data_IF_691693797749
#
_entry.id   IF_691693797749
#
_cell.length_a   1.000
_cell.length_b   1.000
_cell.length_c   1.000
_cell.angle_alpha   90.00
_cell.angle_beta   90.00
_cell.angle_gamma   90.00
#
_symmetry.space_group_name_H-M   'P 1'
#
loop_
_entity.id
_entity.type
_entity.pdbx_description
1 polymer ?
#
# COMPACT_ATOMS: atom_id res chain seq x y z
N UNK A 1 25.76 -5.36 -21.75
CA UNK A 1 24.91 -6.63 -21.33
C UNK A 1 23.83 -6.38 -20.93
N UNK A 2 22.67 -6.81 -21.38
CA UNK A 2 21.19 -6.24 -20.77
C UNK A 2 20.93 -6.36 -19.75
N UNK A 3 20.63 -5.90 -18.65
CA UNK A 3 20.38 -5.77 -17.35
C UNK A 3 19.24 -6.46 -17.50
N UNK A 4 19.09 -7.75 -16.45
CA UNK A 4 17.51 -8.67 -16.52
C UNK A 4 16.56 -7.85 -15.20
N UNK A 5 15.62 -7.28 -15.76
CA UNK A 5 14.90 -5.77 -14.61
C UNK A 5 14.57 -6.66 -13.29
N UNK A 6 14.22 -8.30 -13.45
CA UNK A 6 13.23 -8.75 -12.94
C UNK A 6 14.15 -9.78 -12.36
N UNK A 7 15.11 -10.07 -12.53
CA UNK A 7 16.50 -10.63 -11.62
C UNK A 7 17.02 -9.85 -10.63
N UNK A 8 17.26 -8.58 -11.04
CA UNK A 8 17.59 -7.21 -10.43
C UNK A 8 17.00 -6.92 -9.48
N UNK A 9 15.35 -6.68 -9.53
CA UNK A 9 14.73 -6.27 -8.82
C UNK A 9 14.74 -7.36 -7.48
N UNK A 10 14.53 -8.59 -7.81
CA UNK A 10 14.18 -9.61 -6.70
C UNK A 10 15.67 -9.62 -5.94
N UNK A 11 17.49 -9.56 -6.86
CA UNK A 11 18.04 -9.52 -5.91
C UNK A 11 18.19 -7.82 -4.93
N UNK A 12 17.45 -6.78 -5.54
CA UNK A 12 18.14 -5.82 -4.46
C UNK A 12 16.88 -5.41 -3.53
N UNK A 13 15.57 -6.34 -3.31
CA UNK A 13 14.37 -6.81 -2.50
C UNK A 13 15.40 -7.72 -1.70
N UNK A 14 15.94 -8.90 -2.07
CA UNK A 14 16.39 -10.21 -0.79
C UNK A 14 17.43 -9.62 -0.63
N UNK A 15 18.63 -8.46 -0.84
CA UNK A 15 19.56 -7.95 0.13
C UNK A 15 19.02 -6.82 1.10
N UNK A 16 18.06 -5.91 0.70
CA UNK A 16 17.84 -5.39 1.85
C UNK A 16 16.44 -5.72 2.59
N UNK A 17 16.62 -7.24 2.65
CA UNK A 17 15.23 -7.98 3.20
C UNK A 17 16.50 -7.80 4.86
N UNK A 18 16.04 -7.59 5.79
CA UNK A 18 16.38 -7.58 6.97
C UNK A 18 16.68 -8.96 7.63
N UNK A 19 17.73 -9.52 8.59
CA UNK A 19 17.88 -11.16 9.34
C UNK A 19 16.59 -11.44 9.60
N UNK A 20 15.40 -10.12 10.40
CA UNK A 20 14.55 -10.98 11.11
C UNK A 20 13.29 -10.80 10.39
N UNK A 21 13.39 -10.53 8.66
CA UNK A 21 12.66 -10.73 8.02
C UNK A 21 11.88 -9.21 7.40
N UNK A 22 12.09 -7.88 8.35
CA UNK A 22 11.45 -7.12 7.42
C UNK A 22 12.35 -6.24 6.20
N UNK A 23 11.40 -5.78 5.60
CA UNK A 23 11.45 -5.25 4.31
C UNK A 23 11.84 -3.27 4.59
N UNK A 24 13.08 -2.98 4.69
CA UNK A 24 13.23 -1.51 4.50
C UNK A 24 12.72 -0.68 3.40
N UNK A 25 11.79 0.29 3.64
CA UNK A 25 11.61 0.99 2.12
C UNK A 25 12.71 1.51 1.65
N UNK A 26 13.81 2.33 1.68
CA UNK A 26 14.90 2.56 0.94
C UNK A 26 15.93 2.54 1.89
N UNK A 27 17.22 1.56 1.41
CA UNK A 27 18.24 1.60 2.47
C UNK A 27 19.49 2.90 2.21
N UNK A 28 19.23 3.52 1.40
CA UNK A 28 20.27 5.00 0.80
C UNK A 28 19.18 6.19 1.18
N UNK A 29 18.42 6.25 1.43
CA UNK A 29 17.54 7.41 1.91
C UNK A 29 17.21 7.25 3.90
N UNK A 30 17.54 8.32 4.62
CA UNK A 30 17.87 8.05 5.81
C UNK A 30 16.00 8.12 6.48
N UNK A 31 15.30 9.41 6.54
CA UNK A 31 13.85 9.04 6.91
C UNK A 31 13.24 7.49 6.23
N UNK A 32 13.53 7.19 5.34
CA UNK A 32 12.89 5.92 4.61
C UNK A 32 13.78 4.23 5.40
N UNK A 33 14.62 4.76 6.36
CA UNK A 33 15.36 3.54 6.83
C UNK A 33 14.50 2.38 7.90
N UNK A 34 13.17 2.17 7.45
CA UNK A 34 11.97 1.95 8.38
C UNK A 34 11.57 0.26 7.17
N UNK A 35 10.65 0.17 8.40
CA UNK A 35 9.42 -1.44 7.29
C UNK A 35 7.91 -0.83 7.78
N UNK A 36 7.55 -0.11 6.39
CA UNK A 36 5.87 -0.05 6.99
C UNK A 36 5.30 -0.88 6.07
N UNK A 37 4.24 -1.38 6.88
CA UNK A 37 3.49 -2.77 7.10
C UNK A 37 2.95 -2.34 5.47
N UNK A 38 2.58 -1.39 4.91
CA UNK A 38 2.19 -1.23 3.43
C UNK A 38 3.15 -1.71 2.52
N UNK A 39 4.04 -1.35 2.40
CA UNK A 39 4.97 -0.93 1.51
C UNK A 39 5.72 -2.98 2.09
N UNK A 40 6.26 -3.12 2.42
CA UNK A 40 6.48 -4.84 2.88
C UNK A 40 5.27 -5.69 2.55
N UNK A 41 4.29 -5.40 2.75
CA UNK A 41 3.43 -6.52 2.13
C UNK A 41 3.10 -6.15 0.73
N UNK A 42 3.60 -5.36 -0.33
CA UNK A 42 3.71 -5.65 -1.78
C UNK A 42 4.68 -6.01 -1.81
N UNK A 43 5.57 -5.45 -1.01
CA UNK A 43 6.98 -6.37 -1.73
C UNK A 43 6.64 -7.82 -1.30
N UNK A 44 6.26 -8.23 -0.01
CA UNK A 44 6.35 -9.84 -0.11
C UNK A 44 4.95 -10.67 -0.83
N UNK A 45 3.97 -9.27 -0.83
CA UNK A 45 2.85 -10.11 -2.52
C UNK A 45 4.02 -10.69 -3.74
N UNK A 46 5.02 -9.48 -4.49
CA UNK A 46 5.82 -9.41 -5.48
C UNK A 46 6.44 -10.76 -5.14
N UNK A 47 7.38 -10.65 -4.13
CA UNK A 47 8.25 -12.10 -4.10
C UNK A 47 7.76 -13.40 -4.09
N UNK A 48 6.59 -13.29 -3.64
CA UNK A 48 5.59 -14.89 -3.80
C UNK A 48 5.27 -14.75 -5.40
N UNK A 49 4.89 -13.68 -5.93
CA UNK A 49 4.45 -13.97 -7.42
C UNK A 49 6.14 -14.45 -8.00
N UNK A 50 6.69 -14.57 -7.68
CA UNK A 50 8.25 -14.93 -8.51
C UNK A 50 9.43 -16.50 -7.46
N UNK A 51 8.06 -16.80 -6.88
CA UNK A 51 8.50 -17.92 -5.61
C UNK A 51 9.47 -17.92 -4.53
N UNK A 52 9.80 -16.72 -4.25
CA UNK A 52 10.54 -16.24 -2.79
C UNK A 52 10.16 -16.65 -1.81
N UNK A 53 9.21 -17.55 -1.62
CA UNK A 53 8.00 -18.00 -0.53
C UNK A 53 8.87 -17.65 1.15
N UNK A 54 9.86 -18.10 0.76
CA UNK A 54 10.77 -18.06 2.19
C UNK A 54 11.24 -16.63 2.33
N UNK A 55 11.42 -15.50 1.20
CA UNK A 55 11.68 -14.03 1.98
C UNK A 55 10.29 -13.92 2.15
N UNK A 56 8.68 -13.96 1.39
CA UNK A 56 7.54 -13.31 2.08
C UNK A 56 7.43 -13.77 3.39
N UNK A 57 7.70 -15.57 3.83
CA UNK A 57 6.97 -16.08 4.86
C UNK A 57 8.14 -15.05 5.91
N UNK A 58 9.55 -14.91 5.97
CA UNK A 58 10.08 -14.27 7.45
C UNK A 58 9.66 -12.50 7.03
N UNK A 59 9.16 -12.30 6.04
CA UNK A 59 8.29 -11.09 6.61
C UNK A 59 7.22 -11.04 7.68
N UNK A 60 6.11 -11.82 7.16
CA UNK A 60 5.01 -12.67 7.93
C UNK A 60 5.08 -12.50 9.33
N UNK A 61 6.13 -13.71 9.43
CA UNK A 61 6.70 -13.67 10.83
C UNK A 61 6.88 -12.36 11.84
N UNK A 62 7.92 -11.75 10.54
CA UNK A 62 8.63 -10.56 11.43
C UNK A 62 7.23 -9.25 11.53
N UNK A 63 6.24 -9.31 11.21
CA UNK A 63 4.84 -8.67 11.45
C UNK A 63 4.03 -9.49 12.56
N UNK A 64 4.35 -10.68 12.51
CA UNK A 64 3.49 -11.37 13.46
C UNK A 64 4.06 -10.95 15.16
N UNK A 65 5.32 -10.58 15.22
CA UNK A 65 6.00 -10.27 16.25
C UNK A 65 5.75 -9.23 16.93
N UNK A 66 5.51 -8.03 15.36
CA UNK A 66 5.66 -6.96 15.69
C UNK A 66 4.06 -6.53 16.11
N UNK A 67 3.33 -7.03 15.99
CA UNK A 67 1.95 -6.88 16.32
C UNK A 67 1.80 -7.38 17.50
N UNK A 68 2.54 -8.60 17.83
CA UNK A 68 2.23 -9.35 19.33
C UNK A 68 2.80 -8.18 20.34
N UNK A 69 3.82 -7.36 19.86
CA UNK A 69 4.23 -6.31 20.88
C UNK A 69 3.56 -5.12 21.74
N UNK A 70 2.24 -5.22 20.36
CA UNK A 70 1.51 -4.15 20.38
C UNK A 70 0.22 -4.08 20.95
N UNK A 71 0.01 -5.58 21.23
CA UNK A 71 -1.40 -6.24 21.96
C UNK A 71 -1.73 -5.50 23.16
N UNK A 72 -0.85 -4.84 23.93
CA UNK A 72 -1.72 -4.35 25.22
C UNK A 72 -2.22 -2.90 24.77
N UNK A 73 -1.36 -2.34 23.64
CA UNK A 73 -1.75 -1.04 23.02
C UNK A 73 -3.48 -1.20 22.44
N UNK A 74 -3.15 -2.23 21.75
CA UNK A 74 -4.71 -2.71 20.73
C UNK A 74 -5.94 -2.60 21.87
N UNK A 75 -5.37 -3.66 22.89
CA UNK A 75 -6.62 -4.12 24.09
C UNK A 75 -6.80 -3.06 24.43
N UNK A 76 -6.03 -1.82 24.72
CA UNK A 76 -6.47 -0.47 25.72
C UNK A 76 -7.24 0.21 24.67
N UNK A 77 -7.12 0.48 23.56
CA UNK A 77 -7.74 1.33 22.52
C UNK A 77 -9.14 0.49 22.25
N UNK A 78 -9.02 -0.48 22.21
CA UNK A 78 -10.69 -1.52 21.97
C UNK A 78 -11.33 -1.23 22.74
N UNK A 79 -11.08 -1.17 23.83
CA UNK A 79 -12.00 -1.05 25.36
C UNK A 79 -12.40 0.33 25.40
N UNK A 80 -11.66 1.48 25.31
CA UNK A 80 -11.77 2.76 25.27
C UNK A 80 -13.09 2.83 23.55
N UNK A 81 -12.73 2.42 22.68
CA UNK A 81 -13.90 2.71 21.48
C UNK A 81 -15.18 1.93 22.08
N UNK A 82 -15.40 0.56 22.42
CA UNK A 82 -16.82 0.40 22.58
C UNK A 82 -16.91 0.52 24.05
N UNK A 83 -16.63 1.25 24.99
CA UNK A 83 -17.33 1.95 26.41
C UNK A 83 -17.47 3.48 25.77
N UNK A 84 -16.94 3.88 24.62
CA UNK A 84 -18.14 5.12 23.72
C UNK A 84 -17.31 6.27 24.28
N UNK A 85 -15.89 5.96 24.32
CA UNK A 85 -14.82 6.99 25.06
C UNK A 85 -14.00 7.71 23.69
N UNK A 86 -13.84 8.65 23.43
CA UNK A 86 -13.10 9.26 22.70
C UNK A 86 -11.29 9.03 22.81
N UNK A 87 -10.85 9.12 21.53
CA UNK A 87 -9.95 8.59 20.97
C UNK A 87 -8.90 9.51 21.49
N UNK A 88 -8.53 10.30 22.70
CA UNK A 88 -8.05 12.08 22.64
C UNK A 88 -6.45 11.63 22.81
N UNK A 89 -5.50 11.88 22.02
CA UNK A 89 -3.95 11.96 22.68
C UNK A 89 -3.37 10.25 22.34
N UNK A 90 -4.24 9.25 21.94
CA UNK A 90 -4.10 7.71 21.83
C UNK A 90 -2.74 7.57 21.32
N UNK A 91 -2.00 6.92 21.82
CA UNK A 91 -1.11 5.98 21.58
C UNK A 91 -1.31 4.82 20.69
N UNK A 92 -1.47 5.12 19.37
CA UNK A 92 -2.25 4.61 18.70
C UNK A 92 -1.16 3.21 17.67
N UNK A 93 -1.35 2.72 17.35
CA UNK A 93 -0.44 1.41 16.35
C UNK A 93 0.13 2.11 15.10
N UNK A 94 1.62 2.03 15.29
CA UNK A 94 2.45 2.64 14.22
C UNK A 94 2.44 2.83 12.82
N UNK A 95 2.49 2.87 11.58
CA UNK A 95 3.01 2.82 10.12
C UNK A 95 3.74 2.45 9.93
N UNK A 96 4.75 2.03 10.42
CA UNK A 96 6.10 2.26 10.33
C UNK A 96 6.90 1.45 11.79
N UNK A 97 7.99 -0.03 11.79
CA UNK A 97 9.03 -0.05 12.70
C UNK A 97 9.96 0.12 11.88
N UNK A 98 11.38 -0.17 13.26
CA UNK A 98 12.78 -0.20 13.15
C UNK A 98 12.68 -1.38 12.74
N UNK A 99 13.58 -2.03 11.85
CA UNK A 99 13.97 -3.11 10.87
C UNK A 99 13.79 -4.14 11.88
N UNK A 100 14.23 -4.09 13.41
CA UNK A 100 13.90 -4.80 14.71
C UNK A 100 12.74 -5.50 15.10
N UNK A 101 11.73 -4.35 14.68
CA UNK A 101 10.15 -4.51 15.36
C UNK A 101 10.39 -3.68 15.85
N UNK A 102 10.88 -2.47 16.46
CA UNK A 102 10.37 -1.52 17.50
C UNK A 102 10.02 -0.36 16.94
N UNK A 103 9.00 0.16 17.83
CA UNK A 103 8.38 1.34 17.47
C UNK A 103 9.23 2.35 17.96
N UNK A 104 9.30 3.19 16.83
CA UNK A 104 9.91 4.63 17.18
C UNK A 104 8.83 5.76 17.62
N UNK A 105 9.55 6.26 18.32
CA UNK A 105 8.89 7.59 19.27
C UNK A 105 8.89 8.96 18.57
N UNK A 106 8.66 9.39 17.42
CA UNK A 106 8.91 10.48 16.34
C UNK A 106 7.62 11.27 16.46
N UNK A 107 7.83 12.04 15.83
CA UNK A 107 6.50 13.11 15.14
C UNK A 107 5.95 13.00 13.90
N UNK A 108 6.06 11.49 13.15
CA UNK A 108 5.94 11.13 12.06
C UNK A 108 4.69 10.89 11.98
N UNK A 109 3.66 10.84 11.06
CA UNK A 109 2.41 10.58 10.56
C UNK A 109 1.63 8.92 10.85
N UNK A 110 2.17 8.66 12.22
CA UNK A 110 2.38 7.33 12.15
C UNK A 110 0.77 6.54 12.22
N UNK A 111 0.09 7.10 12.78
CA UNK A 111 -1.31 7.10 12.95
C UNK A 111 -2.29 6.59 11.41
N UNK A 112 -2.06 5.06 11.04
CA UNK A 112 -2.51 4.80 9.84
C UNK A 112 -2.65 3.80 9.42
N UNK A 113 -4.17 3.51 9.37
CA UNK A 113 -4.54 1.86 9.52
C UNK A 113 -4.20 0.92 8.01
N UNK A 114 -4.56 1.49 6.96
CA UNK A 114 -3.95 1.04 5.50
C UNK A 114 -3.01 -0.43 5.79
N UNK A 115 -1.65 -0.01 5.99
CA UNK A 115 -0.66 -1.27 6.38
C UNK A 115 -1.54 -2.41 7.11
N UNK A 116 -1.76 -2.20 8.05
CA UNK A 116 -2.65 -3.29 8.93
C UNK A 116 -3.40 -3.95 7.75
N UNK A 117 -4.61 -3.30 7.25
CA UNK A 117 -5.13 -3.95 6.47
C UNK A 117 -4.67 -4.93 4.95
N UNK A 118 -3.72 -3.97 4.38
CA UNK A 118 -3.08 -4.66 3.28
C UNK A 118 -2.31 -5.69 3.96
N UNK A 119 -1.50 -5.42 5.47
CA UNK A 119 -1.32 -6.97 5.99
C UNK A 119 -2.09 -7.93 5.58
N UNK A 120 -2.89 -8.23 6.21
CA UNK A 120 -3.92 -9.12 6.46
C UNK A 120 -4.23 -9.57 4.99
N UNK A 121 -4.32 -9.08 3.66
CA UNK A 121 -4.43 -8.93 2.50
C UNK A 121 -3.55 -9.95 1.72
N UNK A 122 -2.15 -9.11 2.14
CA UNK A 122 -1.00 -10.19 1.97
C UNK A 122 -0.27 -11.39 2.23
N UNK A 123 -0.67 -11.69 3.41
CA UNK A 123 -1.08 -12.97 4.43
C UNK A 123 -1.82 -13.92 3.95
N UNK A 124 -3.15 -13.32 3.67
CA UNK A 124 -4.31 -14.41 2.81
C UNK A 124 -3.75 -14.36 1.22
N UNK A 125 -3.20 -14.12 0.33
CA UNK A 125 -2.44 -14.29 -0.42
C UNK A 125 -1.20 -15.19 -0.72
N UNK A 126 -0.23 -14.84 0.30
CA UNK A 126 0.73 -15.88 0.75
C UNK A 126 0.05 -16.89 0.58
N UNK A 127 -0.68 -17.67 1.74
CA UNK A 127 -1.44 -18.73 1.88
C UNK A 127 -2.15 -19.15 0.82
N UNK A 128 -2.65 -18.40 0.13
CA UNK A 128 -3.38 -18.95 -1.15
C UNK A 128 -2.40 -19.65 -2.11
N UNK A 129 -1.10 -18.81 -2.39
CA UNK A 129 -0.52 -19.22 -3.01
C UNK A 129 0.53 -20.23 -3.13
N UNK A 130 0.74 -20.39 -1.70
CA UNK A 130 1.59 -21.66 -0.67
C UNK A 130 1.05 -22.87 -0.62
N UNK A 131 -0.35 -22.77 -0.16
CA UNK A 131 -1.44 -23.77 0.99
C UNK A 131 -0.25 -23.70 2.65
N UNK A 132 0.34 -22.96 2.34
CA UNK A 132 0.51 -22.66 4.05
C UNK A 132 -0.31 -22.64 4.91
N UNK A 133 -1.12 -23.38 5.06
CA UNK A 133 -2.61 -23.08 5.86
C UNK A 133 -1.99 -23.42 7.80
N UNK A 134 -0.84 -23.89 7.70
CA UNK A 134 -0.63 -23.58 8.94
C UNK A 134 0.49 -22.44 9.87
N UNK A 135 0.27 -21.76 8.90
CA UNK A 135 0.66 -19.74 9.46
C UNK A 135 -0.85 -19.08 10.05
N UNK A 136 -2.40 -19.70 9.49
CA UNK A 136 -3.20 -19.41 10.48
C UNK A 136 -3.37 -19.78 11.89
N UNK A 137 -3.04 -21.37 12.28
CA UNK A 137 -2.37 -21.12 13.65
C UNK A 137 -1.72 -20.51 14.16
N UNK A 138 -0.39 -20.49 13.50
CA UNK A 138 0.79 -19.58 14.07
C UNK A 138 0.60 -18.50 14.39
N UNK A 139 -0.33 -17.79 13.56
CA UNK A 139 -0.59 -16.08 13.87
C UNK A 139 -1.35 -15.54 13.78
N UNK A 140 -2.57 -16.80 14.98
CA UNK A 140 -3.74 -16.05 15.12
C UNK A 140 -4.18 -15.41 15.95
N UNK A 141 -3.03 -15.07 17.53
CA UNK A 141 -3.24 -13.74 17.51
C UNK A 141 -2.92 -12.42 17.45
N UNK A 142 -1.75 -12.49 16.48
CA UNK A 142 -1.55 -10.89 15.26
C UNK A 142 -2.93 -11.04 14.84
N UNK A 143 -3.59 -12.17 13.49
CA UNK A 143 -4.72 -11.57 13.13
C UNK A 143 -5.59 -10.96 13.66
N UNK A 144 -6.51 -11.88 15.21
CA UNK A 144 -6.92 -11.60 15.72
C UNK A 144 -6.97 -10.01 16.35
N UNK A 145 -5.75 -9.21 16.44
CA UNK A 145 -5.64 -8.28 16.75
C UNK A 145 -5.78 -7.43 16.31
N UNK A 146 -5.63 -7.31 15.16
CA UNK A 146 -5.14 -6.34 13.88
C UNK A 146 -6.98 -6.71 13.50
N UNK A 147 -7.38 -7.86 13.25
CA UNK A 147 -9.28 -7.69 12.99
C UNK A 147 -10.23 -6.87 13.96
N UNK A 148 -9.82 -7.04 15.24
CA UNK A 148 -10.03 -6.20 16.28
C UNK A 148 -10.22 -4.59 16.48
N UNK A 149 -8.43 -4.60 15.89
CA UNK A 149 -7.84 -2.47 15.61
C UNK A 149 -8.77 -2.64 14.46
N UNK A 150 -8.86 -3.21 13.26
CA UNK A 150 -9.32 -2.98 12.39
C UNK A 150 -11.22 -1.99 12.37
N UNK A 151 -12.00 -3.28 12.95
CA UNK A 151 -13.30 -3.56 13.24
C UNK A 151 -13.48 -2.27 14.01
N UNK A 152 -12.75 -1.87 14.93
CA UNK A 152 -13.37 -0.98 16.53
C UNK A 152 -12.46 0.37 15.82
N UNK A 153 -11.91 0.64 14.31
CA UNK A 153 -11.24 2.14 13.86
C UNK A 153 -11.39 2.22 12.63
N UNK A 154 -11.62 1.34 11.86
CA UNK A 154 -12.07 2.44 10.45
C UNK A 154 -12.75 3.47 9.67
N UNK A 155 -13.37 3.45 11.04
CA UNK A 155 -13.87 4.99 11.04
C UNK A 155 -13.30 6.06 11.18
N UNK A 156 -12.28 6.07 11.87
CA UNK A 156 -11.52 7.13 12.67
C UNK A 156 -10.73 7.66 11.64
N UNK A 157 -10.53 9.28 11.75
CA UNK A 157 -9.71 10.03 11.11
C UNK A 157 -8.24 9.59 11.32
N UNK A 158 -7.53 9.45 10.15
CA UNK A 158 -6.12 8.94 9.75
C UNK A 158 -5.18 9.83 9.02
N UNK A 159 -3.92 9.50 8.53
CA UNK A 159 -3.08 9.49 7.39
C UNK A 159 -3.35 8.85 6.46
N UNK A 160 -3.28 9.49 5.15
CA UNK A 160 -3.43 8.77 4.36
C UNK A 160 -2.08 8.12 3.80
N UNK A 161 -1.80 7.55 3.07
CA UNK A 161 -0.57 6.51 2.80
C UNK A 161 0.71 7.27 1.99
N UNK A 162 0.30 9.25 1.86
CA UNK A 162 1.05 10.00 1.73
C UNK A 162 1.60 10.53 2.79
N UNK A 163 1.12 9.91 4.13
CA UNK A 163 1.20 10.45 5.15
C UNK A 163 1.01 12.06 5.28
N UNK A 164 -0.03 12.67 4.48
CA UNK A 164 -0.69 13.47 4.64
C UNK A 164 -2.83 13.33 5.33
N UNK A 165 -3.07 14.95 5.51
CA UNK A 165 -4.71 14.74 6.10
C UNK A 165 -5.08 13.51 6.98
N UNK A 166 -4.37 13.89 7.85
CA UNK A 166 -4.86 13.03 9.56
C UNK A 166 -5.72 13.08 9.95
N UNK A 167 -6.87 13.93 9.72
CA UNK A 167 -7.48 14.94 10.63
C UNK A 167 -9.18 14.65 9.23
N UNK A 168 -8.87 13.28 8.30
CA UNK A 168 -10.05 12.68 7.19
C UNK A 168 -9.74 11.69 7.38
N UNK A 169 -11.12 11.05 6.80
CA UNK A 169 -11.43 9.60 5.75
C UNK A 169 -11.05 9.25 4.79
N UNK A 170 -9.99 8.48 4.10
CA UNK A 170 -9.70 8.11 3.04
C UNK A 170 -10.05 6.84 2.42
N UNK A 171 -10.88 6.89 1.11
CA UNK A 171 -11.68 5.79 0.34
C UNK A 171 -10.21 4.72 -0.05
N UNK A 172 -9.42 5.27 0.06
CA UNK A 172 -7.78 4.31 -0.21
C UNK A 172 -7.84 3.76 0.95
N UNK A 173 -7.88 4.03 2.19
CA UNK A 173 -7.46 3.13 3.54
C UNK A 173 -8.48 2.91 3.80
N UNK A 174 -9.66 2.68 3.19
CA UNK A 174 -10.48 2.00 3.54
C UNK A 174 -10.80 1.26 2.69
N UNK A 175 -10.52 0.75 0.78
CA UNK A 175 -10.60 -0.20 0.39
C UNK A 175 -9.33 -1.31 1.16
N UNK A 176 -7.68 -0.74 1.56
CA UNK A 176 -7.24 -2.30 2.16
C UNK A 176 -7.30 -2.43 3.45
N UNK A 177 -8.68 -1.85 4.51
CA UNK A 177 -9.18 -2.29 5.42
C UNK A 177 -10.58 -3.46 4.93
N UNK A 178 -10.61 -3.16 3.69
CA UNK A 178 -11.79 -3.65 3.42
C UNK A 178 -11.21 -5.15 2.89
N UNK A 179 -10.21 -4.77 1.91
CA UNK A 179 -9.69 -5.90 0.98
C UNK A 179 -8.84 -7.05 1.82
N UNK A 180 -8.30 -6.74 3.40
CA UNK A 180 -7.68 -7.55 4.01
C UNK A 180 -8.88 -8.05 5.12
N UNK A 181 -9.56 -7.77 5.51
CA UNK A 181 -10.50 -8.55 6.41
C UNK A 181 -11.25 -9.19 5.22
N UNK A 182 -12.00 -8.82 3.79
CA UNK A 182 -12.42 -9.59 3.08
C UNK A 182 -11.87 -10.62 2.54
N UNK A 183 -10.15 -10.92 2.16
CA UNK A 183 -9.54 -11.92 2.29
C UNK A 183 -9.06 -12.81 3.39
N UNK A 184 -8.93 -12.27 4.42
CA UNK A 184 -8.39 -13.53 5.58
C UNK A 184 -10.11 -13.92 5.97
N UNK A 185 -10.99 -13.62 5.73
CA UNK A 185 -12.45 -14.19 5.89
C UNK A 185 -12.72 -15.37 5.19
N UNK A 186 -12.16 -15.52 4.07
CA UNK A 186 -11.74 -16.71 3.50
C UNK A 186 -11.38 -18.30 4.21
N UNK A 187 -10.63 -17.59 5.53
CA UNK A 187 -9.82 -18.88 6.29
C UNK A 187 -10.28 -18.48 7.69
N UNK A 188 -11.06 -17.19 8.18
CA UNK A 188 -11.11 -17.63 9.78
C UNK A 188 -12.42 -17.06 9.74
N UNK A 189 -13.34 -17.64 10.16
CA UNK A 189 -14.78 -17.16 10.65
C UNK A 189 -14.91 -16.43 11.68
N UNK A 190 -15.58 -14.87 11.55
CA UNK A 190 -15.49 -13.84 12.05
C UNK A 190 -16.98 -13.41 11.69
N UNK A 191 -17.94 -13.29 12.14
CA UNK A 191 -19.43 -12.66 12.00
C UNK A 191 -18.94 -11.16 11.76
N UNK A 192 -18.22 -10.43 12.84
CA UNK A 192 -17.82 -9.31 12.39
C UNK A 192 -17.26 -8.38 11.21
N UNK A 193 -16.71 -9.42 10.61
CA UNK A 193 -15.91 -9.06 9.35
C UNK A 193 -16.69 -8.33 8.29
N UNK A 194 -17.65 -9.91 7.79
CA UNK A 194 -18.42 -9.07 6.79
C UNK A 194 -19.38 -7.76 7.56
N UNK A 195 -19.89 -7.48 8.68
CA UNK A 195 -20.62 -6.52 8.45
C UNK A 195 -19.50 -5.29 8.45
N UNK A 196 -18.60 -5.64 9.16
CA UNK A 196 -17.99 -4.15 8.81
C UNK A 196 -17.39 -4.15 7.25
N UNK A 197 -16.89 -5.00 6.45
CA UNK A 197 -16.72 -4.84 4.94
C UNK A 197 -18.65 -4.10 4.23
N UNK A 198 -19.34 -4.60 4.75
CA UNK A 198 -20.84 -3.84 4.24
C UNK A 198 -20.96 -3.09 4.78
N UNK A 199 -20.41 -2.28 6.16
CA UNK A 199 -20.37 -0.99 6.66
C UNK A 199 -19.17 -0.11 6.27
N UNK A 200 -18.28 -0.13 5.52
CA UNK A 200 -17.33 0.34 4.85
C UNK A 200 -17.79 0.56 3.26
N UNK A 201 -17.81 0.06 2.31
CA UNK A 201 -18.29 0.15 1.51
C UNK A 201 -19.46 0.57 1.38
N UNK A 202 -21.00 0.69 2.11
CA UNK A 202 -22.34 1.76 2.19
C UNK A 202 -21.35 3.11 2.33
N UNK A 203 -20.73 2.74 3.39
CA UNK A 203 -19.78 4.21 3.89
C UNK A 203 -19.75 4.74 2.49
N UNK A 204 -18.32 4.53 1.79
CA UNK A 204 -17.83 4.65 0.72
C UNK A 204 -18.67 4.96 -0.60
N UNK A 205 -20.15 4.49 -0.77
CA UNK A 205 -20.88 4.87 -1.67
C UNK A 205 -21.40 6.25 -0.82
N UNK A 206 -21.90 6.68 0.14
CA UNK A 206 -22.76 7.43 0.74
C UNK A 206 -21.54 8.79 0.42
N UNK A 207 -20.59 8.58 1.28
CA UNK A 207 -19.58 10.26 1.23
C UNK A 207 -18.35 10.09 0.63
N UNK A 208 -17.85 9.32 0.35
CA UNK A 208 -16.76 9.17 -0.49
C UNK A 208 -16.90 9.44 -2.16
N UNK A 209 -17.83 9.02 -2.75
CA UNK A 209 -18.49 9.09 -4.12
C UNK A 209 -18.90 10.76 -4.67
N UNK A 210 -18.36 11.42 -5.59
CA UNK A 210 -18.71 12.69 -6.13
C UNK A 210 -18.85 12.08 -7.94
N UNK A 211 -19.50 13.29 -7.96
CA UNK A 211 -19.97 12.85 -9.72
C UNK A 211 -19.85 11.45 -10.05
N UNK A 212 -19.81 10.74 -9.85
CA UNK A 212 -20.51 8.92 -9.96
C UNK A 212 -18.55 8.74 -10.04
N UNK A 213 -17.54 9.58 -9.38
CA UNK A 213 -16.55 8.88 -8.62
C UNK A 213 -15.93 9.06 -7.74
N UNK A 214 -15.05 8.22 -6.67
CA UNK A 214 -14.22 8.38 -5.76
C UNK A 214 -13.45 9.61 -6.04
N UNK A 215 -13.30 10.32 -4.45
CA UNK A 215 -12.76 10.97 -4.02
C UNK A 215 -11.56 10.81 -3.15
N UNK A 216 -10.37 11.81 -3.32
CA UNK A 216 -8.77 11.45 -2.69
C UNK A 216 -9.85 11.51 -0.91
N UNK A 217 -10.65 12.13 -0.13
CA UNK A 217 -10.90 11.92 0.84
C UNK A 217 -12.45 12.15 1.53
N UNK A 218 -13.17 12.20 2.47
CA UNK A 218 -14.63 12.58 2.65
C UNK A 218 -14.65 14.14 2.27
N UNK A 219 -15.34 14.93 2.02
CA UNK A 219 -15.46 16.23 1.68
C UNK A 219 -14.72 16.67 0.65
N UNK A 220 -13.65 15.91 0.03
CA UNK A 220 -13.04 16.63 -1.00
C UNK A 220 -13.53 16.90 -2.23
N UNK A 221 -13.22 17.77 -3.19
CA UNK A 221 -13.26 17.27 -4.68
C UNK A 221 -12.04 16.68 -5.64
N UNK A 222 -11.08 16.90 -4.95
CA UNK A 222 -9.59 16.56 -5.37
C UNK A 222 -9.43 14.52 -5.66
N UNK A 223 -8.34 14.05 -6.56
CA UNK A 223 -8.94 12.97 -6.94
C UNK A 223 -6.87 12.17 -6.10
N UNK A 224 -6.80 11.25 -6.44
CA UNK A 224 -5.71 10.07 -5.70
C UNK A 224 -5.85 9.26 -6.58
N UNK A 225 -4.29 9.00 -7.17
CA UNK A 225 -4.00 7.57 -7.70
C UNK A 225 -3.91 6.55 -6.91
N UNK A 226 -4.07 6.59 -5.92
CA UNK A 226 -4.02 5.72 -4.40
C UNK A 226 -5.64 4.56 -4.56
N UNK A 227 -6.66 6.13 -5.16
CA UNK A 227 -8.01 5.58 -5.27
C UNK A 227 -8.41 3.86 -6.35
N UNK A 228 -7.02 3.56 -7.04
CA UNK A 228 -6.58 2.17 -7.92
C UNK A 228 -7.11 1.55 -6.75
N UNK A 229 -6.60 1.47 -5.79
CA UNK A 229 -6.58 0.62 -4.74
C UNK A 229 -8.32 -0.22 -4.40
N UNK A 230 -9.51 1.26 -4.32
CA UNK A 230 -10.25 0.56 -4.03
C UNK A 230 -10.98 -0.42 -5.23
N UNK A 231 -10.54 -1.01 -6.01
CA UNK A 231 -10.33 -1.85 -7.20
C UNK A 231 -9.27 -3.15 -7.46
N UNK A 232 -8.35 -2.76 -7.50
CA UNK A 232 -7.10 -3.91 -7.47
C UNK A 232 -6.29 -3.11 -6.15
N UNK A 233 -5.61 -4.06 -5.54
CA UNK A 233 -6.11 -5.23 -5.63
C UNK A 233 -7.52 -5.79 -4.25
N UNK A 234 -7.63 -4.85 -3.49
CA UNK A 234 -8.51 -4.93 -2.93
C UNK A 234 -10.00 -5.24 -2.68
N UNK A 235 -10.36 -5.29 -4.09
CA UNK A 235 -11.79 -5.42 -4.76
C UNK A 235 -13.32 -4.95 -3.96
N UNK A 236 -12.76 -3.82 -3.71
CA UNK A 236 -13.93 -3.09 -2.79
C UNK A 236 -15.16 -2.74 -4.33
N UNK A 237 -14.65 -2.41 -5.35
CA UNK A 237 -15.07 -1.97 -6.34
C UNK A 237 -14.92 -3.50 -7.96
N UNK A 238 -15.84 -3.73 -8.43
CA UNK A 238 -15.29 -4.68 -9.54
C UNK A 238 -14.43 -3.60 -10.23
N UNK A 239 -13.41 -4.20 -11.35
CA UNK A 239 -12.73 -2.65 -11.84
C UNK A 239 -14.11 -2.38 -12.97
N UNK A 240 -15.12 -3.18 -13.89
CA UNK A 240 -15.74 -2.79 -14.30
C UNK A 240 -16.98 -2.11 -14.26
N UNK A 241 -17.02 -1.79 -12.49
CA UNK A 241 -18.20 -0.95 -11.78
C UNK A 241 -17.87 0.08 -12.86
N UNK A 242 -19.03 1.78 -12.76
CA UNK A 242 -19.14 2.73 -13.62
C UNK A 242 -18.57 3.56 -12.72
N UNK A 243 -18.77 3.50 -11.27
CA UNK A 243 -17.59 4.41 -10.28
C UNK A 243 -16.22 3.75 -10.39
N UNK A 244 -16.04 3.17 -10.48
CA UNK A 244 -14.27 2.77 -10.75
C UNK A 244 -14.02 3.25 -12.15
N UNK A 245 -14.85 3.09 -13.10
CA UNK A 245 -14.10 3.52 -14.28
C UNK A 245 -14.07 4.99 -14.63
N UNK A 246 -15.19 5.47 -14.22
CA UNK A 246 -14.78 7.01 -14.05
C UNK A 246 -13.76 7.71 -12.72
N UNK A 247 -13.58 6.98 -12.06
CA UNK A 247 -12.00 7.30 -11.17
C UNK A 247 -11.33 7.23 -12.09
N UNK A 248 -10.62 6.05 -12.63
CA UNK A 248 -9.74 5.93 -13.52
C UNK A 248 -9.32 7.09 -14.82
N UNK A 249 -11.02 7.01 -15.35
CA UNK A 249 -10.78 8.53 -16.28
C UNK A 249 -10.40 9.68 -16.01
N UNK A 250 -10.59 9.85 -14.34
CA UNK A 250 -10.03 11.29 -13.74
C UNK A 250 -8.67 11.24 -13.45
N UNK A 251 -8.30 9.42 -13.06
CA UNK A 251 -6.87 9.67 -12.79
C UNK A 251 -6.23 9.45 -14.06
N UNK A 252 -6.51 9.09 -15.05
CA UNK A 252 -5.80 9.28 -16.39
C UNK A 252 -5.51 10.70 -16.95
N UNK A 253 -6.38 11.36 -17.15
CA UNK A 253 -6.86 12.58 -17.54
C UNK A 253 -6.18 13.37 -16.59
N UNK A 254 -6.20 13.55 -14.95
CA UNK A 254 -5.24 14.74 -14.77
C UNK A 254 -3.89 14.29 -14.01
N UNK A 255 -3.43 12.85 -13.46
CA UNK A 255 -2.59 12.48 -12.93
C UNK A 255 -1.85 11.97 -13.79
N UNK A 256 -2.10 11.16 -15.20
CA UNK A 256 -1.13 10.34 -15.43
C UNK A 256 -0.36 11.03 -16.97
N UNK A 257 0.96 11.24 -17.13
CA UNK A 257 1.88 12.47 -18.31
C UNK A 257 2.33 10.90 -19.04
N UNK A 258 2.07 10.51 -20.52
CA UNK A 258 2.43 9.32 -21.23
C UNK A 258 1.76 8.06 -20.77
N UNK A 259 2.71 7.97 -19.55
CA UNK A 259 2.11 6.66 -18.44
C UNK A 259 2.98 6.73 -17.36
N UNK A 260 3.40 7.92 -16.98
CA UNK A 260 3.98 8.49 -15.37
C UNK A 260 2.52 9.16 -14.99
N UNK A 261 2.32 8.40 -13.44
CA UNK A 261 1.37 8.75 -12.66
C UNK A 261 1.81 9.47 -11.62
N UNK A 262 1.13 10.42 -11.35
CA UNK A 262 1.53 11.50 -10.19
C UNK A 262 0.60 11.09 -8.98
N UNK A 263 0.79 11.78 -7.57
CA UNK A 263 0.01 10.99 -6.49
C UNK A 263 -1.47 11.47 -6.48
N UNK A 264 -1.27 12.64 -6.35
CA UNK A 264 -2.82 13.65 -6.42
C UNK A 264 -2.21 15.23 -7.06
N UNK A 265 -3.21 15.74 -7.72
CA UNK A 265 -3.31 17.20 -8.07
C UNK A 265 -2.17 18.18 -7.97
N UNK A 266 -2.43 18.48 -5.62
CA UNK A 266 -1.37 19.64 -5.31
C UNK A 266 -0.32 18.84 -4.82
N UNK A 267 -0.07 17.58 -5.27
CA UNK A 267 1.28 17.54 -4.53
C UNK A 267 2.42 17.98 -4.82
N UNK A 268 3.39 18.31 -4.08
CA UNK A 268 4.37 19.63 -3.95
C UNK A 268 5.89 18.40 -3.56
N UNK A 269 5.76 17.37 -2.95
CA UNK A 269 6.20 16.20 -2.18
C UNK A 269 7.46 16.38 -3.95
N UNK A 270 8.87 16.59 -4.00
CA UNK A 270 9.47 16.91 -4.62
C UNK A 270 9.14 17.34 -5.96
N UNK A 271 8.41 18.62 -5.51
CA UNK A 271 7.61 19.05 -6.90
C UNK A 271 6.11 18.05 -7.06
N UNK A 272 6.04 17.31 -6.92
CA UNK A 272 4.99 16.08 -7.08
C UNK A 272 5.30 15.22 -8.35
N UNK A 273 6.42 14.78 -8.52
CA UNK A 273 7.01 13.92 -9.58
C UNK A 273 5.77 12.71 -9.84
N UNK A 274 6.48 11.62 -10.90
CA UNK A 274 5.22 10.26 -11.59
C UNK A 274 6.10 9.08 -10.47
N UNK A 275 4.79 8.29 -10.04
CA UNK A 275 5.59 7.52 -9.65
C UNK A 275 5.73 6.09 -10.08
N UNK A 276 6.50 5.47 -10.31
CA UNK A 276 6.74 4.18 -10.29
C UNK A 276 6.23 2.79 -9.77
N UNK A 277 5.87 3.41 -8.94
CA UNK A 277 4.64 1.82 -8.13
C UNK A 277 3.23 2.58 -8.73
N UNK A 278 3.15 3.71 -8.63
CA UNK A 278 1.30 4.02 -9.19
C UNK A 278 1.07 3.83 -10.78
N UNK A 279 2.15 3.88 -11.32
CA UNK A 279 2.11 3.18 -12.84
C UNK A 279 1.98 1.60 -13.16
N UNK A 280 2.88 1.02 -11.75
CA UNK A 280 2.44 -0.36 -11.82
C UNK A 280 0.81 -0.26 -11.41
N UNK A 281 0.20 -0.10 -10.21
CA UNK A 281 -0.77 -0.12 -10.03
C UNK A 281 -2.28 0.08 -11.45
N UNK A 282 -1.60 0.88 -12.07
CA UNK A 282 -2.56 1.48 -12.99
C UNK A 282 -2.68 0.05 -14.00
N UNK A 283 -1.40 -0.01 -14.02
CA UNK A 283 -0.71 -0.92 -15.46
C UNK A 283 -1.58 -2.31 -14.67
N UNK A 284 -1.60 -2.57 -13.74
CA UNK A 284 -2.48 -4.29 -13.05
C UNK A 284 -3.77 -3.85 -13.11
N UNK A 285 -4.23 -2.52 -12.98
CA UNK A 285 -5.98 -2.08 -13.11
C UNK A 285 -5.96 -2.36 -14.99
N UNK A 286 -5.20 -1.92 -15.84
CA UNK A 286 -5.53 -2.69 -17.36
C UNK A 286 -5.71 -3.98 -17.71
N UNK A 287 -4.55 -4.46 -16.94
CA UNK A 287 -4.52 -6.06 -17.31
C UNK A 287 -6.07 -6.83 -16.45
N UNK A 288 -6.31 -6.10 -15.45
CA UNK A 288 -7.82 -6.78 -15.14
C UNK A 288 -9.16 -6.36 -15.98
N UNK A 289 -8.86 -5.18 -16.82
CA UNK A 289 -9.83 -4.72 -17.77
C UNK A 289 -9.78 -5.16 -19.03
N UNK A 290 -8.62 -6.03 -19.34
CA UNK A 290 -8.43 -6.44 -20.33
C UNK A 290 -7.49 -5.48 -21.68
N UNK A 291 -7.87 -4.52 -21.13
CA UNK A 291 -6.44 -3.32 -21.69
C UNK A 291 -5.12 -3.20 -21.60
N UNK A 292 -4.46 -4.76 -22.31
CA UNK A 292 -3.47 -5.47 -22.18
C UNK A 292 -1.93 -4.00 -23.03
N UNK A 293 -2.43 -3.72 -24.21
CA UNK A 293 -1.70 -2.77 -24.49
C UNK A 293 -1.46 -1.67 -23.39
N UNK A 294 -2.23 -0.71 -23.23
CA UNK A 294 -1.62 -0.19 -22.09
C UNK A 294 -1.11 -0.09 -21.13
N UNK A 295 -1.51 -1.87 -20.19
CA UNK A 295 -1.00 -2.27 -19.19
C UNK A 295 0.58 -2.47 -19.98
N UNK A 296 1.46 -2.72 -21.11
CA UNK A 296 2.42 -3.02 -22.09
C UNK A 296 3.29 -1.74 -21.79
N UNK A 297 2.18 -0.92 -22.43
CA UNK A 297 2.74 0.80 -21.85
C UNK A 297 3.17 0.84 -20.91
N UNK A 298 2.64 1.10 -19.59
CA UNK A 298 2.94 1.32 -18.14
C UNK A 298 4.32 0.24 -17.67
N UNK A 299 4.61 -1.10 -17.99
CA UNK A 299 5.84 -1.76 -17.90
C UNK A 299 6.90 -1.24 -18.67
N UNK A 300 6.55 -0.74 -20.04
CA UNK A 300 7.83 -0.54 -20.44
C UNK A 300 7.82 1.40 -20.27
N UNK A 301 7.38 1.71 -19.60
CA UNK A 301 7.61 3.09 -18.82
C UNK A 301 7.89 2.93 -17.71
N UNK A 302 8.04 1.94 -17.00
CA UNK A 302 8.49 1.94 -15.78
C UNK A 302 9.76 1.21 -16.16
N UNK A 303 10.36 0.60 -16.99
CA UNK A 303 11.36 -0.38 -17.22
C UNK A 303 12.42 0.46 -17.96
N UNK A 304 11.80 2.34 -18.63
CA UNK A 304 12.71 2.76 -19.04
C UNK A 304 13.35 3.59 -17.64
N UNK A 305 12.76 3.78 -16.47
CA UNK A 305 13.47 4.65 -15.33
C UNK A 305 14.36 3.77 -14.59
N UNK A 306 14.88 2.78 -15.65
CA UNK A 306 15.32 1.69 -14.34
C UNK A 306 16.93 2.65 -14.65
N UNK A 307 17.89 2.57 -13.55
CA UNK A 307 19.39 3.33 -13.64
C UNK A 307 20.29 2.03 -14.31
N UNK A 308 21.80 2.48 -14.50
CA UNK A 308 23.17 1.55 -15.05
C UNK A 308 23.24 0.77 -14.00
N UNK A 309 22.72 0.38 -13.02
CA UNK A 309 22.29 -0.60 -12.08
C UNK A 309 20.83 -1.39 -11.73
N UNK A 310 20.31 -0.54 -12.92
CA UNK A 310 18.63 -1.55 -12.82
C UNK A 310 17.69 -1.19 -10.89
N UNK A 311 18.51 -0.32 -10.65
CA UNK A 311 17.62 0.17 -9.58
C UNK A 311 16.82 1.66 -10.03
N UNK A 312 15.27 0.92 -9.37
CA UNK A 312 13.92 1.77 -9.18
C UNK A 312 13.97 3.28 -8.41
N UNK A 313 13.57 4.45 -8.90
CA UNK A 313 13.99 5.38 -7.94
C UNK A 313 12.21 5.48 -7.30
N UNK A 314 11.75 6.24 -6.17
CA UNK A 314 10.40 6.35 -5.64
C UNK A 314 9.42 7.51 -7.02
N UNK A 315 10.60 8.50 -7.24
CA UNK A 315 9.63 9.11 -8.20
C UNK A 315 10.38 9.63 -9.26
N UNK A 316 9.85 10.01 -10.63
CA UNK A 316 10.86 10.53 -11.59
C UNK A 316 10.15 12.01 -11.44
N UNK A 317 11.44 12.99 -11.79
CA UNK A 317 10.87 14.50 -12.08
C UNK A 317 10.80 15.27 -13.39
N UNK A 318 10.96 14.94 -14.42
CA UNK A 318 10.62 14.67 -15.45
C UNK A 318 9.66 15.63 -16.19
N UNK A 319 8.97 15.21 -15.24
CA UNK A 319 7.26 15.98 -15.14
C UNK A 319 7.16 16.25 -13.67
N UNK A 320 6.48 17.19 -13.46
CA UNK A 320 6.52 17.58 -12.13
C UNK A 320 4.87 18.95 -11.69
N UNK A 321 4.27 18.72 -11.35
CA UNK A 321 2.95 19.95 -10.84
C UNK A 321 3.79 20.73 -10.28
N UNK A 322 4.27 20.81 -9.72
CA UNK A 322 5.49 22.16 -9.16
C UNK A 322 6.68 22.44 -9.15
N UNK A 323 7.31 23.03 -9.75
CA UNK A 323 9.12 22.83 -9.82
C UNK A 323 9.30 23.22 -8.82
N UNK A 324 8.95 24.75 -8.45
CA UNK A 324 9.15 25.07 -7.30
C UNK A 324 9.87 24.73 -5.71
N UNK A 325 9.20 23.79 -6.09
CA UNK A 325 9.37 22.65 -4.29
C UNK A 325 10.59 21.65 -4.87
N UNK A 326 10.67 21.20 -5.78
CA UNK A 326 12.20 20.46 -5.86
C UNK A 326 13.44 20.49 -5.06
N UNK A 327 13.75 22.12 -5.27
CA UNK A 327 14.99 22.79 -4.77
C UNK A 327 14.90 22.93 -3.10
N UNK A 328 13.50 22.66 -2.61
CA UNK A 328 13.31 22.67 -1.59
C UNK A 328 12.98 21.20 -0.70
N UNK A 329 12.59 19.98 -1.43
CA UNK A 329 12.83 18.87 -1.06
C UNK A 329 14.45 18.43 -1.12
N UNK A 330 15.02 18.94 -2.32
CA UNK A 330 16.97 17.85 -2.23
C UNK A 330 17.42 19.04 -1.44
N UNK A 331 17.23 20.07 -0.97
CA UNK A 331 17.93 20.49 0.11
C UNK A 331 17.76 19.92 1.55
N UNK A 332 16.02 19.28 1.38
CA UNK A 332 16.15 18.95 2.88
C UNK A 332 16.38 17.50 3.33
N UNK A 333 16.10 16.84 2.15
CA UNK A 333 16.28 15.46 2.21
C UNK A 333 17.17 14.66 0.94
N UNK A 334 17.60 15.37 0.53
CA UNK A 334 19.12 14.64 -0.99
C UNK A 334 17.47 14.44 -1.99
N UNK A 335 18.26 13.60 -3.01
CA UNK A 335 18.05 13.13 -3.73
C UNK A 335 16.43 12.12 -3.67
N UNK A 336 15.44 11.82 -4.48
CA UNK A 336 14.45 11.12 -4.07
C UNK A 336 15.22 9.71 -3.94
N UNK A 337 14.33 9.10 -3.20
CA UNK A 337 14.75 7.66 -2.86
C UNK A 337 15.09 6.66 -3.60
N UNK A 338 16.19 5.84 -3.58
CA UNK A 338 16.74 4.76 -4.28
C UNK A 338 17.62 3.75 -3.91
N UNK A 339 17.71 2.47 -4.18
CA UNK A 339 16.77 1.92 -4.35
C UNK A 339 15.35 2.42 -3.96
N UNK A 340 14.03 2.14 -4.27
CA UNK A 340 12.72 1.88 -3.50
C UNK A 340 12.07 0.57 -3.64
N UNK A 341 12.57 -0.10 -2.89
CA UNK A 341 11.58 -1.14 -2.45
C UNK A 341 10.24 -1.49 -3.39
N UNK A 342 9.53 -0.33 -2.77
CA UNK A 342 8.05 -0.57 -3.16
C UNK A 342 8.24 -0.54 -4.43
N UNK A 343 8.77 0.39 -5.48
CA UNK A 343 8.89 0.42 -6.96
C UNK A 343 9.37 -0.71 -7.50
N UNK A 344 10.50 -1.67 -7.06
CA UNK A 344 10.83 -2.85 -7.45
C UNK A 344 9.55 -4.04 -7.23
N UNK A 345 9.22 -4.14 -5.99
CA UNK A 345 7.80 -5.00 -6.17
C UNK A 345 7.05 -4.43 -6.91
N UNK A 346 6.26 -3.08 -7.38
CA UNK A 346 4.85 -3.10 -8.30
C UNK A 346 5.38 -3.51 -9.46
N UNK A 347 6.84 -3.03 -9.85
CA UNK A 347 7.33 -3.78 -11.09
C UNK A 347 7.44 -4.85 -11.24
N UNK A 348 8.16 -5.77 -10.06
CA UNK A 348 7.48 -7.03 -10.57
C UNK A 348 5.83 -8.06 -10.90
N UNK A 349 5.47 -7.07 -9.65
CA UNK A 349 3.37 -7.48 -9.63
C UNK A 349 2.93 -7.23 -11.25
N UNK A 350 3.81 -6.20 -11.87
CA UNK A 350 3.04 -5.76 -13.30
C UNK A 350 3.18 -6.54 -13.89
N UNK A 351 4.67 -7.10 -14.53
CA UNK A 351 5.36 -7.95 -15.02
C UNK A 351 4.68 -9.65 -15.06
N UNK A 352 4.27 -9.88 -14.14
CA UNK A 352 3.79 -11.37 -13.18
C UNK A 352 2.65 -11.26 -14.18
N UNK A 353 1.81 -10.05 -13.62
CA UNK A 353 0.55 -9.97 -14.46
C UNK A 353 0.13 -10.08 -15.99
N UNK A 354 1.17 -9.22 -16.55
CA UNK A 354 1.07 -9.07 -18.13
C UNK A 354 1.61 -10.88 -18.57
N UNK A 355 2.43 -11.28 -17.79
CA UNK A 355 2.97 -12.45 -18.46
C UNK A 355 1.72 -13.39 -18.20
N UNK A 356 1.22 -13.68 -16.79
CA UNK A 356 -0.26 -15.09 -16.95
C UNK A 356 -0.98 -14.75 -17.71
N UNK A 357 -1.45 -13.62 -18.43
CA UNK A 357 -2.75 -13.04 -19.31
C UNK A 357 -2.35 -13.61 -21.02
N UNK A 358 -1.14 -14.14 -21.08
CA UNK A 358 -0.60 -14.66 -23.08
C UNK A 358 -0.45 -15.96 -22.34
#
# INVERSE_FOLDING_TARGET
MVIDLILKSLEIISKNQNPLGAYIACPDFDTYKYCWLRDGSFTAYAMDLYGQYESSQKFFHWVNKVILSQREKVIKIVEVVQGGEELINFDYMPARYNMDGQEEKDEWGNFQLDGYGTWLWALSQHISITGKNELLSKYRESISLTIDYLINLWGVPNFDCWEENGDKIHPATLACIYGGLNSISKYIEDPRINKTVEDIKEFVLKNCVLNGRLVKYVGSESIDSSLIWASVPFGMFNPDDSIMKNTIYEIEKRLVHNYGVHRYPEDTYYGGGEWLLLTGYLGWYYVETGQMEKAKECIMWIEKQADDKGEFVEQVLGHVNNGEYILKWINLWGEPAKPLLWSHAMYLVLKNKIIRDI
#
